data_IF_560382166685
#
_entry.id   IF_560382166685
#
_cell.length_a   1.000
_cell.length_b   1.000
_cell.length_c   1.000
_cell.angle_alpha   90.00
_cell.angle_beta   90.00
_cell.angle_gamma   90.00
#
_symmetry.space_group_name_H-M   'P 1'
#
loop_
_entity.id
_entity.type
_entity.pdbx_description
1 polymer ?
#
# COMPACT_ATOMS: atom_id res chain seq x y z
N UNK A 1 9.35 -7.52 -2.66
CA UNK A 1 8.93 -6.71 -1.85
C UNK A 1 10.57 -6.43 -1.01
N UNK A 2 11.22 -6.72 -1.01
CA UNK A 2 12.37 -6.84 0.26
C UNK A 2 12.96 -5.09 -0.32
N UNK A 3 13.11 -4.96 -1.22
CA UNK A 3 13.45 -3.20 -2.01
C UNK A 3 12.59 -2.33 -1.30
N UNK A 4 11.72 -2.22 -1.42
CA UNK A 4 10.74 -1.49 -1.11
C UNK A 4 10.41 -1.03 0.74
N UNK A 5 10.86 -2.57 1.61
CA UNK A 5 11.22 -2.67 2.87
C UNK A 5 12.12 -1.88 3.21
N UNK A 6 13.09 -2.24 2.64
CA UNK A 6 14.60 -1.56 2.73
C UNK A 6 14.58 -0.03 2.70
N UNK A 7 13.86 0.32 1.64
CA UNK A 7 13.49 1.83 1.19
C UNK A 7 12.75 2.23 2.29
N UNK A 8 11.50 1.79 2.74
CA UNK A 8 10.60 2.25 3.68
C UNK A 8 11.77 2.23 5.12
N UNK A 9 12.11 0.88 5.24
CA UNK A 9 13.27 1.01 6.84
C UNK A 9 14.03 2.52 6.51
N UNK A 10 15.26 3.09 5.66
CA UNK A 10 15.93 3.93 5.37
C UNK A 10 15.18 5.28 5.32
N UNK A 11 14.24 5.10 5.08
CA UNK A 11 13.24 6.52 4.81
C UNK A 11 12.07 6.77 5.62
N UNK A 12 11.54 6.01 6.26
CA UNK A 12 10.62 5.80 7.63
C UNK A 12 11.07 5.70 8.76
N UNK A 13 10.05 6.64 9.88
CA UNK A 13 10.41 6.21 11.39
C UNK A 13 9.69 4.95 11.65
N UNK A 14 9.62 4.14 12.39
CA UNK A 14 9.37 2.36 12.62
C UNK A 14 8.12 2.51 12.76
N UNK A 15 7.13 3.09 13.39
CA UNK A 15 5.63 3.21 13.28
C UNK A 15 4.80 3.91 11.84
N UNK A 16 5.66 4.39 11.41
CA UNK A 16 5.23 4.42 9.57
C UNK A 16 5.34 3.47 8.80
N UNK A 17 5.99 2.65 9.04
CA UNK A 17 6.36 1.44 7.80
C UNK A 17 5.12 1.10 7.73
N UNK A 18 5.38 0.28 6.76
CA UNK A 18 3.98 -0.64 6.43
C UNK A 18 4.20 -2.03 6.92
N UNK A 19 3.39 -2.71 7.60
CA UNK A 19 3.43 -4.21 7.89
C UNK A 19 3.15 -5.19 6.87
N UNK A 20 2.30 -5.07 5.84
CA UNK A 20 2.61 -6.08 4.74
C UNK A 20 2.35 -4.86 3.45
N UNK A 21 3.19 -5.44 2.53
CA UNK A 21 2.85 -5.24 1.09
C UNK A 21 2.27 -5.57 -0.10
N UNK A 22 1.41 -5.21 -0.58
CA UNK A 22 0.83 -6.48 -1.52
C UNK A 22 1.01 -5.47 -2.81
N UNK A 23 1.24 -6.31 -3.87
CA UNK A 23 1.30 -6.15 -5.11
C UNK A 23 -0.21 -6.20 -6.44
N UNK A 24 -0.83 -5.61 -6.66
CA UNK A 24 -2.01 -5.36 -7.08
C UNK A 24 -1.93 -4.93 -8.24
N UNK A 25 -2.32 -5.58 -9.50
CA UNK A 25 -2.16 -5.19 -10.99
C UNK A 25 -3.05 -3.99 -11.24
N UNK A 26 -4.36 -3.54 -10.48
CA UNK A 26 -5.34 -2.75 -10.28
C UNK A 26 -5.88 -2.43 -8.97
N UNK A 27 -6.03 -1.03 -8.86
CA UNK A 27 -6.81 -0.69 -7.88
C UNK A 27 -8.59 -0.79 -7.84
N UNK A 28 -9.38 -1.13 -7.14
CA UNK A 28 -10.90 -0.74 -7.23
C UNK A 28 -10.83 0.31 -7.12
N UNK A 29 -11.92 0.96 -8.02
CA UNK A 29 -12.05 2.03 -8.32
C UNK A 29 -13.99 2.48 -7.72
N UNK A 30 -14.42 3.52 -7.75
CA UNK A 30 -15.27 3.65 -8.16
C UNK A 30 -15.92 4.04 -9.52
N UNK A 31 -17.17 3.94 -9.86
CA UNK A 31 -17.84 4.14 -11.36
C UNK A 31 -17.00 5.70 -11.67
N UNK A 32 -16.80 6.54 -10.50
CA UNK A 32 -16.60 7.99 -10.66
C UNK A 32 -15.00 8.05 -10.23
N UNK A 33 -14.17 6.61 -10.36
CA UNK A 33 -12.60 6.84 -10.43
C UNK A 33 -12.07 6.81 -9.37
N UNK A 34 -12.68 7.34 -8.20
CA UNK A 34 -12.10 7.15 -6.41
C UNK A 34 -11.67 5.67 -6.03
N UNK A 35 -10.25 5.42 -5.60
CA UNK A 35 -9.98 4.50 -5.28
C UNK A 35 -10.58 4.04 -3.82
N UNK A 36 -11.40 2.77 -3.97
CA UNK A 36 -12.55 2.15 -2.92
C UNK A 36 -11.49 1.73 -1.64
N UNK A 37 -11.07 2.48 -1.27
CA UNK A 37 -10.23 1.94 0.48
C UNK A 37 -11.50 1.10 1.00
N UNK A 38 -12.35 0.96 1.22
CA UNK A 38 -13.14 -0.18 1.81
C UNK A 38 -12.57 -1.69 1.33
N UNK A 39 -12.33 -1.99 0.12
CA UNK A 39 -12.18 -2.88 -0.88
C UNK A 39 -10.76 -3.79 -0.85
N UNK A 40 -10.02 -2.59 -0.12
CA UNK A 40 -8.60 -2.83 0.28
C UNK A 40 -8.38 -3.04 1.06
N UNK A 41 -9.51 -3.24 2.21
CA UNK A 41 -9.21 -3.57 3.30
C UNK A 41 -9.57 -4.86 3.86
N UNK A 42 -9.37 -5.81 2.83
CA UNK A 42 -9.35 -7.28 2.92
C UNK A 42 -8.18 -7.54 2.21
#
# INVERSE_FOLDING_TARGET
AETLTAFCRENLTGYKRPRYIEFRTELPKTPVGKILRRALRE
#
